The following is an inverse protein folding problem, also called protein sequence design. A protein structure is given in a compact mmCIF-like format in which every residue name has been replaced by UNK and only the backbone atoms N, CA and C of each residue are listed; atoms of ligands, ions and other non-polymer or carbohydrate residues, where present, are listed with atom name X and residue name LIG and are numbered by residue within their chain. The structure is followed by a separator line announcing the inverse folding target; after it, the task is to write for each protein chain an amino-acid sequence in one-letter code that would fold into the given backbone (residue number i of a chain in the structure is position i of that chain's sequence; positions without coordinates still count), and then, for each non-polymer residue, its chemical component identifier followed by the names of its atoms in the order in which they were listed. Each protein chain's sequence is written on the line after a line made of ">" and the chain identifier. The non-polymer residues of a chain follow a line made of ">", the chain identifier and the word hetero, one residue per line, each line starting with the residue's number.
data_IF_930304202177
#
_entry.id   IF_930304202177
#
_cell.length_a   1.000
_cell.length_b   1.000
_cell.length_c   1.000
_cell.angle_alpha   90.00
_cell.angle_beta   90.00
_cell.angle_gamma   90.00
#
_symmetry.space_group_name_H-M   'P 1'
#
loop_
_entity.id
_entity.type
_entity.pdbx_description
1 polymer ?
#
# COMPACT_ATOMS: atom_id res chain seq x y z
N UNK A 1 -18.77 -10.21 -1.01
CA UNK A 1 -18.98 -8.51 -0.39
C UNK A 1 -18.25 -8.01 0.83
N UNK A 2 -18.34 -8.75 1.83
CA UNK A 2 -17.90 -8.26 3.07
C UNK A 2 -16.01 -8.20 3.01
N UNK A 3 -15.27 -9.48 2.52
CA UNK A 3 -14.07 -9.53 2.03
C UNK A 3 -13.31 -8.19 1.20
N UNK A 4 -14.26 -7.20 0.48
CA UNK A 4 -13.88 -6.43 -0.29
C UNK A 4 -13.74 -5.15 0.64
N UNK A 5 -15.09 -5.00 1.46
CA UNK A 5 -14.85 -3.74 2.13
C UNK A 5 -13.65 -3.89 3.62
N UNK A 6 -13.17 -5.15 3.58
CA UNK A 6 -12.55 -5.27 4.82
C UNK A 6 -11.21 -4.84 4.15
N UNK A 7 -10.36 -5.45 2.73
CA UNK A 7 -9.28 -5.14 2.18
C UNK A 7 -9.41 -3.36 2.23
N UNK A 8 -10.32 -3.12 2.07
CA UNK A 8 -10.55 -1.22 1.76
C UNK A 8 -10.38 -0.96 3.12
N UNK A 9 -10.87 -1.16 3.71
CA UNK A 9 -10.36 -0.79 5.80
C UNK A 9 -9.02 -1.22 6.21
N UNK A 10 -8.68 -2.36 5.50
CA UNK A 10 -7.41 -2.70 5.90
C UNK A 10 -6.34 -2.03 5.29
N UNK A 11 -6.27 -1.50 4.16
CA UNK A 11 -5.32 -0.63 3.48
C UNK A 11 -5.39 0.87 3.71
N UNK A 12 -6.64 1.25 4.30
CA UNK A 12 -6.57 2.48 4.95
C UNK A 12 -6.16 2.34 6.29
N UNK A 13 -6.00 1.27 7.01
CA UNK A 13 -5.03 1.26 8.72
C UNK A 13 -3.86 0.97 8.37
N UNK A 14 -3.42 0.43 6.70
CA UNK A 14 -2.11 0.03 6.48
C UNK A 14 -1.70 1.52 6.33
N UNK A 15 -2.00 1.88 5.95
CA UNK A 15 -1.50 3.67 5.40
C UNK A 15 -1.74 4.30 6.69
N UNK A 16 -3.02 4.07 7.43
CA UNK A 16 -2.74 4.56 8.85
C UNK A 16 -1.49 4.68 9.57
N UNK A 17 -1.32 3.44 10.14
CA UNK A 17 -0.46 2.44 10.16
C UNK A 17 0.70 3.14 9.78
N UNK A 18 1.44 3.01 8.78
CA UNK A 18 2.21 3.80 7.86
C UNK A 18 2.71 5.28 8.16
N UNK A 19 1.69 6.05 8.60
CA UNK A 19 2.32 7.09 8.82
C UNK A 19 2.59 7.74 10.59
N UNK A 20 2.48 6.52 11.04
CA UNK A 20 2.45 6.64 12.67
C UNK A 20 3.68 6.09 13.05
N UNK A 21 4.28 4.33 12.21
CA UNK A 21 5.69 4.00 12.44
C UNK A 21 6.60 4.70 11.39
N UNK A 22 6.45 5.40 10.44
CA UNK A 22 7.55 5.67 9.32
C UNK A 22 7.75 7.12 9.62
N UNK A 23 8.91 7.64 9.81
CA UNK A 23 9.45 8.81 10.15
C UNK A 23 9.56 9.45 8.81
N UNK A 24 9.26 10.84 8.13
CA UNK A 24 8.98 10.91 6.93
C UNK A 24 8.26 10.42 6.16
N UNK A 25 6.84 10.12 6.79
CA UNK A 25 5.53 9.93 5.81
C UNK A 25 4.55 10.32 6.46
N UNK A 26 4.05 11.53 5.89
CA UNK A 26 3.49 12.57 6.40
C UNK A 26 1.95 12.87 5.64
N UNK A 27 0.90 13.10 6.18
CA UNK A 27 -0.67 12.81 5.99
C UNK A 27 -1.34 13.72 6.60
N UNK A 28 -1.55 15.33 5.75
CA UNK A 28 -2.05 16.03 6.09
C UNK A 28 -3.54 15.78 5.44
N UNK A 29 -4.37 15.39 6.11
CA UNK A 29 -6.08 15.26 6.58
C UNK A 29 -6.91 14.76 7.40
N UNK A 30 -8.26 14.64 6.75
CA UNK A 30 -9.06 14.08 8.24
C UNK A 30 -9.62 12.69 7.74
N UNK A 31 -10.68 12.37 8.02
CA UNK A 31 -11.13 11.25 7.61
C UNK A 31 -11.38 10.86 6.44
N UNK A 32 -11.85 12.08 5.99
CA UNK A 32 -12.30 11.89 4.01
C UNK A 32 -10.76 11.51 3.38
N UNK A 33 -9.76 12.11 3.76
CA UNK A 33 -8.42 12.16 2.57
C UNK A 33 -7.96 10.41 3.10
N UNK A 34 -7.84 9.70 4.11
CA UNK A 34 -7.50 8.94 4.38
C UNK A 34 -8.74 7.65 3.48
N UNK A 35 -10.01 8.11 3.65
CA UNK A 35 -11.05 7.23 2.79
C UNK A 35 -10.97 7.30 1.77
N UNK A 36 -10.41 8.50 1.13
CA UNK A 36 -10.26 8.67 -0.70
C UNK A 36 -8.57 7.83 -0.97
N UNK A 37 -8.28 8.08 0.30
CA UNK A 37 -6.17 7.41 -0.02
C UNK A 37 -6.50 5.84 -0.07
N UNK A 38 -7.28 5.58 0.81
CA UNK A 38 -7.27 3.94 1.14
C UNK A 38 -8.26 3.34 -0.46
N UNK A 39 -9.11 4.10 -1.12
CA UNK A 39 -9.99 3.47 -2.22
C UNK A 39 -9.03 3.91 -3.53
N UNK A 40 -7.89 5.05 -3.25
CA UNK A 40 -7.41 4.82 -4.68
C UNK A 40 -6.32 3.90 -4.30
N UNK A 41 -5.65 3.67 -3.26
CA UNK A 41 -4.72 2.91 -3.24
C UNK A 41 -5.40 0.73 -3.46
N UNK A 42 -6.44 0.93 -3.22
CA UNK A 42 -7.17 -0.25 -3.52
C UNK A 42 -7.67 -0.26 -4.98
N UNK A 43 -7.85 0.38 -5.98
CA UNK A 43 -7.92 0.55 -7.13
C UNK A 43 -6.76 0.21 -7.75
N UNK A 44 -5.64 0.65 -7.14
CA UNK A 44 -4.17 1.05 -7.73
C UNK A 44 -3.50 -0.43 -7.58
N UNK A 45 -3.45 -1.29 -6.80
CA UNK A 45 -3.36 -2.41 -6.24
C UNK A 45 -4.75 -3.23 -6.85
N UNK A 46 -5.71 -3.16 -7.36
CA UNK A 46 -6.22 -4.20 -8.32
C UNK A 46 -6.30 -4.06 -9.94
N UNK A 47 -5.54 -2.97 -10.48
CA UNK A 47 -5.55 -2.52 -11.83
C UNK A 47 -4.06 -2.51 -11.59
N UNK A 48 -3.09 -1.65 -11.72
CA UNK A 48 -1.74 -1.28 -12.04
C UNK A 48 -0.77 -2.68 -11.06
N UNK A 49 -1.24 -3.21 -10.10
CA UNK A 49 -0.26 -4.14 -9.37
C UNK A 49 -0.21 -5.24 -10.40
N UNK A 50 -1.26 -6.05 -10.62
CA UNK A 50 -1.06 -7.39 -12.00
C UNK A 50 -0.34 -6.81 -12.92
N UNK A 51 -0.40 -5.50 -13.74
CA UNK A 51 -0.04 -5.43 -14.44
C UNK A 51 2.36 -4.75 -14.41
N UNK A 52 2.08 -4.50 -13.53
CA UNK A 52 3.41 -4.29 -13.05
C UNK A 52 3.99 -5.67 -12.64
N UNK A 53 3.31 -6.45 -12.07
CA UNK A 53 4.01 -8.00 -11.19
C UNK A 53 3.95 -8.41 -13.04
N UNK A 54 3.53 -8.81 -13.91
CA UNK A 54 3.56 -9.60 -15.27
C UNK A 54 4.82 -8.62 -15.57
N UNK A 55 5.02 -7.57 -16.33
CA UNK A 55 6.16 -6.90 -16.64
C UNK A 55 7.11 -7.08 -15.83
N UNK A 56 7.14 -7.34 -14.45
CA UNK A 56 8.08 -7.41 -13.83
C UNK A 56 8.21 -8.82 -13.52
N UNK A 57 7.75 -9.99 -13.99
CA UNK A 57 7.86 -11.02 -13.09
C UNK A 57 8.90 -11.62 -13.41
N UNK A 58 9.68 -11.41 -14.74
CA UNK A 58 11.44 -12.23 -14.90
C UNK A 58 12.24 -11.27 -13.46
N UNK A 59 11.97 -10.24 -13.21
CA UNK A 59 12.66 -9.44 -12.34
C UNK A 59 12.33 -10.01 -10.73
N UNK A 60 11.05 -10.45 -10.78
CA UNK A 60 11.22 -10.91 -10.06
C UNK A 60 11.29 -12.38 -9.08
N UNK A 61 11.32 -13.20 -9.91
CA UNK A 61 12.10 -14.51 -10.12
C UNK A 61 13.73 -13.76 -10.16
N UNK A 62 14.29 -13.57 -10.43
CA UNK A 62 15.23 -13.16 -10.42
C UNK A 62 16.06 -12.62 -9.11
N UNK A 63 15.01 -11.82 -8.58
CA UNK A 63 15.42 -11.02 -7.34
C UNK A 63 14.66 -12.10 -6.17
N UNK A 64 14.20 -13.76 -6.52
CA UNK A 64 13.64 -14.64 -5.54
C UNK A 64 12.24 -13.60 -4.70
N UNK A 65 11.42 -12.56 -5.19
CA UNK A 65 10.64 -11.82 -4.67
C UNK A 65 10.85 -10.55 -4.41
N UNK A 66 11.98 -10.19 -4.13
CA UNK A 66 12.18 -8.92 -3.27
C UNK A 66 12.12 -7.57 -4.07
N UNK A 67 11.84 -8.14 -6.05
CA UNK A 67 11.08 -7.02 -6.75
C UNK A 67 9.38 -6.58 -6.49
N UNK A 68 8.93 -7.42 -5.76
CA UNK A 68 7.92 -7.02 -5.38
C UNK A 68 7.56 -5.96 -4.42
N UNK A 69 8.45 -5.73 -3.42
CA UNK A 69 8.70 -4.55 -2.53
C UNK A 69 8.97 -3.44 -3.07
N UNK A 70 9.66 -3.21 -4.37
CA UNK A 70 9.50 -1.92 -5.70
C UNK A 70 8.09 -1.52 -6.52
N UNK A 71 7.14 -3.01 -6.70
CA UNK A 71 6.22 -2.91 -7.27
C UNK A 71 5.50 -2.43 -5.81
N UNK A 72 5.33 -2.49 -4.65
CA UNK A 72 4.41 -1.51 -3.82
C UNK A 72 4.82 -0.37 -3.32
N UNK A 73 6.04 0.18 -3.46
CA UNK A 73 6.28 1.09 -3.10
C UNK A 73 6.02 1.83 -4.25
N UNK A 74 6.64 1.60 -5.67
CA UNK A 74 5.71 2.49 -6.58
C UNK A 74 4.35 2.81 -6.62
N UNK A 75 3.71 1.97 -6.46
CA UNK A 75 2.06 2.12 -5.87
C UNK A 75 1.89 2.98 -4.49
N UNK A 76 2.43 3.24 -3.53
CA UNK A 76 2.58 4.30 -2.70
C UNK A 76 3.29 5.69 -3.01
N UNK A 77 4.20 5.46 -3.84
CA UNK A 77 4.99 6.74 -4.51
C UNK A 77 3.92 7.63 -5.53
N UNK A 78 3.38 6.58 -6.30
CA UNK A 78 2.24 7.04 -7.23
C UNK A 78 0.80 7.30 -6.07
N UNK A 79 0.54 6.86 -5.26
CA UNK A 79 -0.48 8.14 -4.53
C UNK A 79 0.04 9.39 -3.46
N UNK A 80 1.20 9.25 -3.29
CA UNK A 80 1.96 10.54 -2.68
C UNK A 80 2.31 11.38 -3.85
N UNK A 81 2.39 11.10 -5.53
CA UNK A 81 2.27 12.14 -6.25
C UNK A 81 1.19 12.66 -7.03
N UNK A 82 0.00 12.07 -6.37
CA UNK A 82 -1.41 11.99 -6.80
C UNK A 82 -2.27 12.72 -6.05
N UNK A 83 -1.49 12.80 -4.64
CA UNK A 83 -2.46 13.38 -3.49
C UNK A 83 -1.05 14.58 -2.74
N UNK A 84 -1.47 15.99 -2.78
CA UNK A 84 -0.58 16.95 -2.02
C UNK A 84 -1.36 16.50 -0.23
N UNK A 85 -2.15 15.68 0.16
CA UNK A 85 -2.29 15.03 1.88
C UNK A 85 -1.55 14.17 1.90
N UNK A 86 -0.58 13.37 1.06
CA UNK A 86 0.25 12.15 1.32
C UNK A 86 1.54 12.82 0.83
N UNK A 87 2.42 12.72 1.50
CA UNK A 87 3.80 13.29 1.43
C UNK A 87 5.03 12.06 2.31
N UNK A 88 5.83 11.76 1.27
CA UNK A 88 7.01 10.68 1.55
C UNK A 88 8.39 11.73 1.02
N UNK A 89 8.94 11.72 2.26
CA UNK A 89 10.25 12.24 2.15
C UNK A 89 11.73 11.78 1.62
N UNK A 90 11.45 10.48 1.79
CA UNK A 90 12.63 10.28 1.38
C UNK A 90 12.62 8.60 0.76
N UNK A 91 13.20 8.17 -0.24
CA UNK A 91 12.96 6.67 -0.88
C UNK A 91 13.25 5.83 0.37
N UNK A 92 13.79 6.13 1.38
CA UNK A 92 14.25 4.92 3.37
C UNK A 92 12.69 5.09 3.75
N UNK A 93 12.17 6.47 3.49
CA UNK A 93 10.69 6.68 4.12
C UNK A 93 9.83 5.40 3.33
N UNK A 94 9.90 5.72 1.83
CA UNK A 94 8.89 4.99 0.65
C UNK A 94 9.39 3.73 1.76
N UNK A 95 10.29 2.92 1.47
CA UNK A 95 10.75 1.57 1.52
C UNK A 95 10.34 0.91 3.08
N UNK A 96 10.46 1.74 4.06
CA UNK A 96 9.68 1.26 4.87
C UNK A 96 7.99 1.76 5.24
N UNK A 97 7.58 2.32 4.11
CA UNK A 97 5.85 2.55 4.87
C UNK A 97 5.82 1.20 3.75
N UNK A 98 6.03 0.91 2.79
CA UNK A 98 6.19 0.18 1.75
C UNK A 98 5.73 -1.18 3.17
N UNK A 99 7.02 -1.53 3.39
CA UNK A 99 6.96 -3.18 4.40
C UNK A 99 6.05 -2.91 5.43
N UNK A 100 5.51 -1.87 6.43
CA UNK A 100 4.38 -1.53 7.12
C UNK A 100 3.24 -1.89 6.61
N UNK A 101 3.00 -1.68 5.20
CA UNK A 101 1.72 -1.50 4.59
C UNK A 101 1.73 -3.23 4.42
N UNK A 102 2.57 -3.72 3.75
CA UNK A 102 2.54 -4.90 2.99
C UNK A 102 2.33 -6.13 4.69
N UNK A 103 3.09 -5.35 5.49
CA UNK A 103 3.04 -6.27 7.59
C UNK A 103 1.43 -6.13 7.54
N UNK A 104 0.56 -4.79 7.35
CA UNK A 104 -1.06 -4.93 7.48
C UNK A 104 -1.78 -5.15 6.67
N UNK A 105 -1.50 -5.45 5.49
CA UNK A 105 -2.08 -6.18 4.91
C UNK A 105 -2.24 -7.87 4.37
N UNK A 106 -0.97 -8.25 5.55
CA UNK A 106 -0.74 -10.00 5.67
C UNK A 106 -1.60 -9.88 6.56
N UNK A 107 -1.73 -8.94 7.86
CA UNK A 107 -2.36 -9.61 8.47
C UNK A 107 -4.15 -9.51 8.39
N UNK A 108 -3.95 -8.36 7.67
CA UNK A 108 -5.73 -8.27 7.35
C UNK A 108 -6.46 -9.27 6.56
N UNK A 109 -5.35 -10.11 5.35
CA UNK A 109 -5.56 -10.83 4.53
C UNK A 109 -5.74 -12.14 5.86
N UNK A 110 -4.71 -12.09 6.78
CA UNK A 110 -4.92 -13.62 7.25
C UNK A 110 -6.98 -13.30 8.48
N UNK A 111 -6.86 -12.22 8.69
CA UNK A 111 -8.27 -11.95 9.87
C UNK A 111 -9.32 -12.41 8.91
N UNK A 112 -9.15 -11.62 7.35
CA UNK A 112 -10.59 -12.16 6.66
C UNK A 112 -10.66 -13.39 5.95
N UNK A 113 -9.47 -13.92 5.62
CA UNK A 113 -9.64 -15.49 5.80
C UNK A 113 -10.25 -16.29 6.36
N UNK A 114 -9.90 -15.72 7.75
CA UNK A 114 -10.62 -15.99 9.30
C UNK A 114 -12.24 -16.13 9.41
N UNK A 115 -12.78 -14.73 8.62
CA UNK A 115 -14.33 -14.55 9.05
C UNK A 115 -15.31 -14.86 7.43
N UNK A 116 -14.52 -15.19 6.16
CA UNK A 116 -14.98 -16.41 5.04
C UNK A 116 -14.77 -17.89 5.49
#
# INVERSE_FOLDING_TARGET
>A
MMSFLLRILGNAVAIYAAVWFVPGFSFTGGIKEYAIAGVVLSLLNMVLRPILKLISMPFIILTLGLFTIVINALLLWLVDYIFDFVTISDIMALVWATIVIGIVNMIVSVVVKTVD
#
